data_IF_657751086854
#
_entry.id   IF_657751086854
#
_cell.length_a   1.000
_cell.length_b   1.000
_cell.length_c   1.000
_cell.angle_alpha   90.00
_cell.angle_beta   90.00
_cell.angle_gamma   90.00
#
_symmetry.space_group_name_H-M   'P 1'
#
loop_
_entity.id
_entity.type
_entity.pdbx_description
1 polymer ?
#
# COMPACT_ATOMS: atom_id res chain seq x y z
N UNK A 1 -5.57 6.98 22.23
CA UNK A 1 -4.86 7.45 20.85
C UNK A 1 -3.99 9.29 21.50
N UNK A 2 -3.13 9.59 21.46
CA UNK A 2 -2.96 11.51 21.90
C UNK A 2 -3.32 12.15 21.38
N UNK A 3 -3.83 12.79 21.43
CA UNK A 3 -4.09 14.57 20.75
C UNK A 3 -3.64 14.55 19.65
N UNK A 4 -1.91 14.59 19.96
CA UNK A 4 -1.04 14.74 18.47
C UNK A 4 -0.94 13.50 17.92
N UNK A 5 -1.47 12.37 18.09
CA UNK A 5 -1.31 11.28 17.04
C UNK A 5 -2.29 11.10 15.79
N UNK A 6 -3.43 11.68 16.82
CA UNK A 6 -4.92 11.76 16.06
C UNK A 6 -4.90 12.96 15.36
N UNK A 7 -4.04 14.21 15.27
CA UNK A 7 -3.99 15.31 14.50
C UNK A 7 -3.09 14.65 13.40
N UNK A 8 -2.08 14.37 13.56
CA UNK A 8 -0.67 13.77 12.77
C UNK A 8 -1.71 12.57 11.73
N UNK A 9 -2.38 11.85 12.05
CA UNK A 9 -3.73 10.87 11.85
C UNK A 9 -4.08 11.75 10.47
N UNK A 10 -4.91 12.40 11.00
CA UNK A 10 -5.87 13.69 10.21
C UNK A 10 -5.32 14.11 9.02
N UNK A 11 -4.35 14.81 9.45
CA UNK A 11 -3.61 15.64 8.51
C UNK A 11 -2.69 14.22 7.31
N UNK A 12 -2.33 13.55 8.14
CA UNK A 12 -1.88 12.53 6.42
C UNK A 12 -3.16 12.28 5.75
N UNK A 13 -4.26 11.97 6.38
CA UNK A 13 -5.39 11.61 5.57
C UNK A 13 -6.09 12.53 4.47
N UNK A 14 -5.77 14.23 5.30
CA UNK A 14 -6.23 14.98 3.95
C UNK A 14 -4.95 15.52 3.11
N UNK A 15 -3.37 14.93 3.21
CA UNK A 15 -2.50 14.84 2.59
C UNK A 15 -2.88 13.76 1.60
N UNK A 16 -3.01 12.57 1.43
CA UNK A 16 -3.53 11.44 0.68
C UNK A 16 -4.71 11.98 -0.22
N UNK A 17 -5.25 12.50 0.29
CA UNK A 17 -6.49 13.34 -0.03
C UNK A 17 -6.41 14.46 -1.59
N UNK A 18 -5.33 15.13 -1.31
CA UNK A 18 -4.97 15.92 -2.17
C UNK A 18 -4.03 15.66 -2.89
N UNK A 19 -3.32 14.29 -3.15
CA UNK A 19 -2.05 14.20 -3.45
C UNK A 19 -3.32 12.59 -4.59
N UNK A 20 -4.46 12.55 -4.74
CA UNK A 20 -5.05 11.49 -5.04
C UNK A 20 -5.30 12.07 -6.98
N UNK A 21 -4.61 10.74 -7.28
CA UNK A 21 -4.48 11.06 -9.25
C UNK A 21 -3.32 12.08 -9.39
N UNK A 22 -2.59 12.18 -8.96
CA UNK A 22 -1.25 12.96 -8.84
C UNK A 22 0.01 11.46 -9.22
N UNK A 23 1.03 11.67 -10.38
CA UNK A 23 1.73 11.26 -10.49
C UNK A 23 3.34 11.48 -10.21
N UNK A 24 3.35 12.75 -9.34
CA UNK A 24 4.41 13.11 -8.54
C UNK A 24 4.20 13.43 -7.26
N UNK A 25 4.66 13.37 -6.43
CA UNK A 25 4.74 14.34 -4.88
C UNK A 25 5.07 15.73 -4.68
N UNK A 26 3.65 16.34 -5.39
CA UNK A 26 3.72 18.06 -5.79
C UNK A 26 2.99 18.78 -4.19
N UNK A 27 2.49 18.37 -3.10
CA UNK A 27 1.80 18.87 -2.15
C UNK A 27 3.11 19.40 -1.12
N UNK A 28 2.82 20.23 -1.17
CA UNK A 28 3.86 21.52 0.23
C UNK A 28 2.61 21.34 1.27
N UNK A 29 3.23 21.94 2.24
CA UNK A 29 2.79 21.87 3.52
C UNK A 29 2.23 23.39 3.70
N UNK A 30 2.27 24.20 2.80
CA UNK A 30 1.29 25.26 2.49
C UNK A 30 0.07 24.53 1.97
N UNK A 31 -0.21 23.85 1.30
CA UNK A 31 -1.56 23.06 0.69
C UNK A 31 -2.19 22.35 1.75
N UNK A 32 -1.57 22.24 3.04
CA UNK A 32 -2.43 21.32 3.64
C UNK A 32 -2.92 22.31 4.61
N UNK A 33 -2.57 23.81 5.00
CA UNK A 33 -2.57 24.71 5.99
C UNK A 33 -4.62 25.01 5.12
N UNK A 34 -4.12 25.55 3.94
CA UNK A 34 -5.85 25.62 3.32
C UNK A 34 -6.50 24.43 3.59
N UNK A 35 -5.83 23.34 2.95
CA UNK A 35 -7.09 22.00 2.89
C UNK A 35 -7.66 21.99 4.37
N UNK A 36 -7.07 21.38 5.31
CA UNK A 36 -6.97 20.92 6.69
C UNK A 36 -7.38 22.16 7.42
N UNK A 37 -7.47 23.28 7.27
CA UNK A 37 -7.88 24.72 8.37
C UNK A 37 -7.69 24.79 9.71
N UNK A 38 -6.03 23.87 9.49
CA UNK A 38 -4.95 24.22 10.82
C UNK A 38 -4.44 25.21 10.77
N UNK A 39 -3.34 25.81 11.55
CA UNK A 39 -2.63 27.07 11.60
C UNK A 39 -1.48 26.39 11.03
N UNK A 40 -0.88 27.15 10.12
CA UNK A 40 0.51 26.99 9.71
C UNK A 40 1.83 26.52 10.84
N UNK A 41 1.52 27.47 11.97
CA UNK A 41 2.66 26.48 12.74
C UNK A 41 2.51 25.13 13.27
N UNK A 42 1.29 25.02 13.79
CA UNK A 42 0.99 23.55 14.06
C UNK A 42 1.00 22.73 12.58
N UNK A 43 1.13 23.01 12.08
CA UNK A 43 1.32 21.95 10.28
C UNK A 43 2.87 21.71 10.20
N UNK A 44 3.87 22.73 10.34
CA UNK A 44 5.01 22.77 10.58
C UNK A 44 5.26 22.31 11.63
N UNK A 45 5.03 22.25 12.89
CA UNK A 45 5.47 20.99 13.99
C UNK A 45 5.44 19.63 13.66
N UNK A 46 4.32 19.47 13.27
CA UNK A 46 3.89 18.13 12.56
C UNK A 46 5.45 17.35 11.14
N UNK A 47 5.54 18.61 10.64
CA UNK A 47 6.03 18.26 9.09
C UNK A 47 7.09 19.22 9.33
N UNK A 48 8.27 19.33 10.15
CA UNK A 48 9.46 19.80 10.24
C UNK A 48 10.21 20.25 8.78
N UNK A 49 10.02 19.24 7.71
CA UNK A 49 10.05 19.89 6.03
C UNK A 49 9.34 19.10 5.29
N UNK A 50 9.45 19.25 3.87
CA UNK A 50 8.66 18.71 3.06
C UNK A 50 8.65 17.17 2.91
N UNK A 51 10.07 16.86 2.97
CA UNK A 51 10.12 15.41 3.02
C UNK A 51 9.81 14.59 4.49
N UNK A 52 9.24 15.35 5.22
CA UNK A 52 8.99 15.01 6.62
C UNK A 52 7.22 14.38 6.22
N UNK A 53 6.82 15.46 5.26
CA UNK A 53 5.38 15.40 4.99
C UNK A 53 5.42 14.16 3.88
N UNK A 54 6.01 14.26 3.61
CA UNK A 54 5.98 12.94 2.15
C UNK A 54 6.24 11.27 2.89
N UNK A 55 7.31 11.06 3.82
CA UNK A 55 7.55 10.30 4.84
C UNK A 55 6.78 9.75 5.87
N UNK A 56 5.71 10.80 6.16
CA UNK A 56 4.64 10.37 7.24
C UNK A 56 3.23 9.77 5.95
N UNK A 57 3.34 10.52 5.18
CA UNK A 57 1.95 9.85 4.16
C UNK A 57 2.53 8.72 3.89
N UNK A 58 3.68 8.10 3.49
CA UNK A 58 4.47 7.21 2.99
C UNK A 58 4.29 5.50 4.21
N UNK A 59 4.83 6.45 5.07
CA UNK A 59 4.22 5.74 6.83
C UNK A 59 2.71 5.26 6.91
N UNK A 60 1.97 6.54 7.02
CA UNK A 60 0.52 5.90 7.14
C UNK A 60 -0.30 4.61 5.70
N UNK A 61 0.50 5.24 5.23
CA UNK A 61 0.03 4.03 3.60
C UNK A 61 1.00 2.49 4.03
N UNK A 62 1.75 2.26 4.54
CA UNK A 62 2.36 1.05 5.05
C UNK A 62 1.75 0.68 6.49
N UNK A 63 1.29 1.80 7.32
CA UNK A 63 0.77 1.34 8.64
C UNK A 63 -0.72 0.22 7.90
N UNK A 64 -1.49 1.37 6.82
CA UNK A 64 -2.67 0.56 6.66
C UNK A 64 -2.57 -0.68 5.78
N UNK A 65 -1.36 -1.05 4.92
CA UNK A 65 -0.96 -2.07 4.09
C UNK A 65 -0.98 -3.41 5.31
N UNK A 66 -0.07 -3.05 6.55
CA UNK A 66 0.33 -3.83 7.74
C UNK A 66 -1.40 -4.26 8.62
N UNK A 67 -1.96 -3.15 8.98
CA UNK A 67 -3.33 -3.19 9.43
C UNK A 67 -4.62 -4.21 8.66
N UNK A 68 -4.25 -4.03 7.10
CA UNK A 68 -5.10 -5.10 6.33
C UNK A 68 -4.31 -6.28 6.55
N UNK A 69 -3.37 -7.03 6.26
CA UNK A 69 -2.65 -7.85 6.37
C UNK A 69 -2.76 -8.42 7.64
N UNK A 70 -3.16 -7.95 9.05
CA UNK A 70 -4.02 -8.42 9.67
C UNK A 70 -5.49 -9.22 10.15
N UNK A 71 -6.37 -8.25 9.28
CA UNK A 71 -7.18 -8.37 8.69
C UNK A 71 -7.09 -9.76 8.07
N UNK A 72 -6.21 -9.90 6.76
CA UNK A 72 -6.79 -10.64 5.90
C UNK A 72 -6.36 -12.19 6.68
N UNK A 73 -5.51 -11.89 7.65
CA UNK A 73 -4.55 -13.38 8.28
C UNK A 73 -6.28 -14.07 8.89
N UNK A 74 -7.12 -13.59 9.54
CA UNK A 74 -8.25 -13.73 10.15
C UNK A 74 -9.25 -14.33 9.04
N UNK A 75 -8.91 -13.53 7.88
CA UNK A 75 -9.87 -14.18 6.56
C UNK A 75 -9.92 -15.09 5.92
N UNK A 76 -8.00 -15.10 5.62
CA UNK A 76 -7.52 -16.61 4.45
C UNK A 76 -6.61 -17.21 5.80
N UNK A 77 -7.65 -18.58 5.48
CA UNK A 77 -6.20 -19.91 5.92
C UNK A 77 -5.78 -20.31 5.31
N UNK A 78 -5.55 -20.28 3.68
CA UNK A 78 -4.49 -20.78 2.94
C UNK A 78 -3.31 -19.47 2.83
N UNK A 79 -2.41 -19.93 2.73
CA UNK A 79 -1.45 -18.82 3.01
C UNK A 79 -1.30 -18.18 1.12
N UNK A 80 -1.51 -19.05 0.80
CA UNK A 80 -1.77 -18.54 -1.00
C UNK A 80 -2.22 -17.70 -1.18
N UNK A 81 -3.88 -18.06 -0.85
CA UNK A 81 -4.96 -17.32 -0.97
C UNK A 81 -4.43 -16.14 -0.02
N UNK A 82 -3.98 -16.38 0.79
CA UNK A 82 -4.03 -14.80 1.78
C UNK A 82 -3.20 -14.07 1.28
N UNK A 83 -1.71 -14.30 0.22
CA UNK A 83 -0.82 -13.78 0.03
C UNK A 83 -1.38 -12.78 -1.36
N UNK A 84 -2.14 -13.78 -2.53
CA UNK A 84 -2.98 -13.00 -3.25
C UNK A 84 -4.27 -11.94 -2.94
N UNK A 85 -5.12 -12.36 -2.39
CA UNK A 85 -5.93 -11.43 -1.73
C UNK A 85 -5.67 -10.52 -1.63
N UNK A 86 -4.29 -10.52 -0.73
CA UNK A 86 -3.87 -9.01 0.20
C UNK A 86 -3.29 -8.27 -1.00
N UNK A 87 -2.28 -8.97 -1.78
CA UNK A 87 -2.24 -8.05 -2.74
C UNK A 87 -2.98 -7.23 -3.91
N UNK A 88 -3.91 -8.00 -4.41
CA UNK A 88 -5.14 -7.76 -5.11
C UNK A 88 -6.22 -6.86 -4.80
N UNK A 89 -6.62 -6.72 -3.13
CA UNK A 89 -6.65 -5.47 -2.14
C UNK A 89 -5.75 -4.39 -2.53
N UNK A 90 -5.06 -4.53 -2.18
CA UNK A 90 -3.97 -3.32 -1.88
C UNK A 90 -3.99 -2.26 -3.40
N UNK A 91 -4.00 -3.41 -4.84
CA UNK A 91 -4.02 -2.89 -6.03
C UNK A 91 -5.27 -2.06 -5.97
N UNK A 92 -6.32 -2.40 -5.82
CA UNK A 92 -7.90 -2.29 -5.82
C UNK A 92 -8.14 -1.22 -5.12
N UNK A 93 -7.49 -0.72 -3.76
CA UNK A 93 -7.04 0.16 -2.77
C UNK A 93 -6.39 1.51 -3.47
N UNK A 94 -5.15 1.36 -4.48
CA UNK A 94 -4.75 2.59 -5.00
C UNK A 94 -5.87 2.98 -6.11
N UNK A 95 -5.74 1.10 -7.05
CA UNK A 95 -7.05 2.27 -8.51
C UNK A 95 -8.38 2.81 -7.52
N UNK A 96 -8.79 2.81 -6.59
CA UNK A 96 -9.83 2.98 -6.29
C UNK A 96 -10.00 4.52 -5.61
N UNK A 97 -8.77 4.95 -5.09
CA UNK A 97 -8.53 6.22 -4.62
C UNK A 97 -7.39 6.77 -5.09
N UNK A 98 -6.82 6.11 -6.65
CA UNK A 98 -6.01 7.21 -7.10
C UNK A 98 -4.62 6.81 -6.15
N UNK A 99 -4.26 6.33 -5.42
CA UNK A 99 -3.02 6.24 -4.56
C UNK A 99 -1.86 5.82 -4.98
N UNK A 100 -1.29 5.89 -6.16
CA UNK A 100 -0.44 5.60 -6.56
C UNK A 100 1.40 6.52 -5.98
N UNK A 101 0.74 7.55 -5.86
CA UNK A 101 2.17 8.42 -6.01
C UNK A 101 3.03 8.13 -4.69
N UNK A 102 2.91 6.61 -3.62
CA UNK A 102 3.92 6.53 -2.70
C UNK A 102 4.56 5.49 -3.47
N UNK A 103 3.77 4.23 -4.30
CA UNK A 103 4.33 3.44 -5.05
C UNK A 103 5.55 3.96 -5.75
N UNK A 104 5.58 5.26 -6.23
CA UNK A 104 6.15 5.95 -7.34
C UNK A 104 7.35 6.41 -6.39
N UNK A 105 7.31 7.15 -5.49
CA UNK A 105 8.34 7.75 -4.48
C UNK A 105 9.28 7.01 -3.45
N UNK A 106 8.49 5.44 -2.61
CA UNK A 106 9.09 5.07 -1.46
C UNK A 106 9.05 3.51 -2.04
N UNK A 107 10.35 3.11 -1.36
CA UNK A 107 11.11 3.51 -0.59
C UNK A 107 12.11 4.00 -1.62
N UNK A 108 12.24 5.55 -0.89
CA UNK A 108 14.03 6.30 -1.49
C UNK A 108 14.89 7.04 -0.33
N UNK A 109 15.68 6.04 -0.51
CA UNK A 109 16.78 6.64 0.53
C UNK A 109 17.63 8.15 0.64
N UNK A 110 17.37 8.96 -0.83
CA UNK A 110 17.59 9.90 -0.53
C UNK A 110 16.63 11.22 0.33
N UNK A 111 15.50 10.76 0.01
CA UNK A 111 14.56 11.52 0.75
C UNK A 111 14.47 11.35 2.37
N UNK A 112 14.64 9.82 2.66
CA UNK A 112 15.04 9.23 4.23
C UNK A 112 16.38 10.00 4.58
N UNK A 113 17.21 10.43 3.55
CA UNK A 113 18.04 11.22 4.31
C UNK A 113 18.14 12.86 4.80
N UNK A 114 16.83 13.24 4.46
CA UNK A 114 16.29 14.55 4.88
C UNK A 114 15.49 14.46 6.01
N UNK A 115 14.56 13.36 6.18
CA UNK A 115 13.63 13.70 7.29
C UNK A 115 14.14 13.74 8.67
N UNK A 116 13.83 14.10 9.51
CA UNK A 116 14.14 13.84 10.92
C UNK A 116 14.36 12.62 11.46
N UNK A 117 14.74 12.55 12.75
CA UNK A 117 14.89 10.80 13.01
C UNK A 117 13.78 10.13 13.35
N UNK A 118 13.04 10.84 14.24
CA UNK A 118 11.41 10.30 14.58
C UNK A 118 10.89 10.01 13.62
N UNK A 119 10.79 10.67 12.62
CA UNK A 119 10.11 10.41 11.42
C UNK A 119 10.67 9.23 10.38
N UNK A 120 12.25 9.41 10.44
CA UNK A 120 12.79 8.29 9.88
C UNK A 120 12.44 6.59 10.27
N UNK A 121 12.81 6.82 11.21
CA UNK A 121 12.10 5.63 12.79
C UNK A 121 10.66 4.85 12.41
N UNK A 122 10.02 5.90 12.19
CA UNK A 122 8.51 5.56 12.02
C UNK A 122 8.19 4.38 11.11
N UNK A 123 9.09 5.61 9.68
CA UNK A 123 8.30 4.80 8.59
C UNK A 123 9.69 3.56 8.17
N UNK A 124 10.53 3.42 8.85
CA UNK A 124 11.43 2.39 9.06
C UNK A 124 10.40 0.83 9.58
N UNK A 125 10.28 0.86 10.88
CA UNK A 125 9.12 0.09 11.45
C UNK A 125 8.07 -0.03 10.86
N UNK A 126 7.60 0.85 9.69
CA UNK A 126 6.13 0.48 9.32
C UNK A 126 6.87 -0.59 7.93
N UNK A 127 7.25 0.42 7.39
CA UNK A 127 7.76 -0.32 6.20
C UNK A 127 8.78 -1.77 6.30
N UNK A 128 9.18 -2.00 7.08
CA UNK A 128 10.75 -2.81 7.48
C UNK A 128 9.30 -3.72 7.70
N UNK A 129 8.44 -3.68 9.04
CA UNK A 129 7.27 -4.43 9.44
C UNK A 129 6.41 -5.29 8.10
N UNK A 130 6.23 -4.51 7.26
CA UNK A 130 4.84 -4.72 6.25
C UNK A 130 6.10 -5.60 4.80
N UNK A 131 7.07 -5.04 4.61
CA UNK A 131 8.18 -6.38 3.84
C UNK A 131 8.29 -8.10 4.37
N UNK A 132 8.53 -7.62 5.92
CA UNK A 132 8.66 -8.45 6.86
C UNK A 132 7.61 -9.73 6.57
N UNK A 133 6.66 -9.12 6.88
CA UNK A 133 5.25 -9.94 7.01
C UNK A 133 4.94 -10.28 5.51
N UNK A 134 5.31 -10.09 4.12
CA UNK A 134 5.34 -10.41 2.70
C UNK A 134 6.48 -11.38 2.84
N UNK A 135 7.53 -11.43 3.18
CA UNK A 135 8.66 -12.23 3.35
C UNK A 135 8.39 -13.46 3.78
N UNK A 136 7.72 -13.48 5.04
CA UNK A 136 7.50 -14.61 5.96
C UNK A 136 5.99 -15.18 5.35
N UNK A 137 5.12 -14.72 4.49
CA UNK A 137 4.28 -15.16 3.96
C UNK A 137 4.56 -15.90 2.82
N UNK A 138 5.58 -15.31 1.77
CA UNK A 138 5.76 -16.36 1.00
C UNK A 138 6.91 -17.48 1.37
N UNK A 139 7.71 -17.91 2.34
CA UNK A 139 8.21 -18.63 3.23
C UNK A 139 7.19 -19.49 3.52
N UNK A 140 6.08 -18.81 3.98
CA UNK A 140 4.96 -20.17 4.57
C UNK A 140 3.87 -20.14 3.48
N UNK A 141 4.19 -20.16 2.67
CA UNK A 141 3.22 -20.21 0.97
C UNK A 141 4.46 -21.47 0.43
N UNK A 142 5.56 -21.42 1.14
CA UNK A 142 6.40 -22.73 0.50
C UNK A 142 7.61 -22.15 -0.09
N UNK A 143 8.90 -22.31 0.40
CA UNK A 143 9.98 -21.78 -0.32
C UNK A 143 10.82 -22.79 -1.28
N UNK A 144 10.79 -22.53 -2.73
CA UNK A 144 10.75 -22.84 -4.15
C UNK A 144 12.51 -22.38 -4.39
N UNK A 145 13.63 -22.96 -4.66
CA UNK A 145 14.85 -22.80 -4.66
C UNK A 145 15.08 -22.54 -5.99
N UNK A 146 16.66 -21.66 -6.05
CA UNK A 146 16.91 -20.84 -7.23
C UNK A 146 17.08 -19.30 -6.99
N UNK A 147 15.96 -18.81 -6.27
CA UNK A 147 16.29 -17.57 -6.71
C UNK A 147 15.78 -17.05 -5.68
N UNK A 148 16.30 -15.80 -5.17
CA UNK A 148 15.54 -14.70 -4.04
C UNK A 148 14.08 -14.18 -4.93
N UNK A 149 12.84 -15.05 -4.55
CA UNK A 149 11.56 -15.00 -4.59
C UNK A 149 11.05 -13.60 -4.07
N UNK A 150 11.84 -13.28 -2.92
CA UNK A 150 11.18 -12.24 -2.21
C UNK A 150 10.95 -11.14 -2.52
N UNK A 151 12.13 -10.68 -2.93
CA UNK A 151 12.69 -9.77 -4.11
C UNK A 151 12.02 -9.46 -5.14
N UNK A 152 12.18 -10.24 -6.09
CA UNK A 152 11.26 -10.93 -7.32
C UNK A 152 9.92 -10.30 -7.36
N UNK A 153 9.30 -11.04 -6.08
CA UNK A 153 7.62 -10.55 -5.99
C UNK A 153 7.27 -8.89 -5.46
N UNK A 154 8.46 -8.26 -4.44
CA UNK A 154 8.36 -6.88 -4.70
C UNK A 154 8.51 -6.21 -5.54
N UNK A 155 9.50 -6.24 -6.66
CA UNK A 155 10.22 -5.78 -7.84
C UNK A 155 8.77 -5.61 -8.78
N UNK A 156 7.66 -6.74 -9.01
CA UNK A 156 6.79 -7.06 -9.92
C UNK A 156 5.81 -6.32 -8.90
N UNK A 157 5.22 -6.37 -7.49
CA UNK A 157 4.24 -5.95 -7.19
C UNK A 157 4.41 -4.35 -7.57
N UNK A 158 5.60 -3.29 -7.48
CA UNK A 158 5.50 -2.25 -7.82
C UNK A 158 5.57 -1.76 -8.92
N UNK A 159 6.19 -2.48 -10.05
CA UNK A 159 6.04 -2.67 -11.15
C UNK A 159 4.27 -2.60 -11.69
N UNK A 160 3.55 -3.60 -11.29
CA UNK A 160 2.37 -3.55 -11.37
C UNK A 160 1.48 -2.56 -10.98
N UNK A 161 2.07 -2.19 -9.88
CA UNK A 161 1.24 -0.91 -9.35
C UNK A 161 1.08 0.38 -10.47
N UNK A 162 2.33 0.15 -10.84
CA UNK A 162 2.98 2.00 -11.31
C UNK A 162 1.94 2.06 -13.17
N UNK A 163 1.76 0.10 -13.71
CA UNK A 163 1.78 -0.05 -15.30
C UNK A 163 -0.28 -0.33 -15.07
N UNK A 164 -0.82 -0.54 -13.84
CA UNK A 164 -2.26 -0.71 -13.46
C UNK A 164 -2.72 1.08 -13.57
N UNK A 165 -1.93 2.14 -13.31
CA UNK A 165 -1.87 3.42 -13.09
C UNK A 165 -1.88 3.77 -13.92
N UNK A 166 -0.29 3.67 -14.62
CA UNK A 166 -0.23 4.40 -16.28
C UNK A 166 -1.27 3.52 -17.67
N UNK A 167 -1.50 2.58 -17.33
CA UNK A 167 -2.15 1.86 -18.50
C UNK A 167 -4.35 2.39 -17.75
N UNK A 168 -4.29 2.77 -17.15
CA UNK A 168 -5.90 3.46 -16.92
C UNK A 168 -6.48 2.21 -16.85
N UNK A 169 -6.42 1.20 -15.51
CA UNK A 169 -6.84 0.09 -15.44
C UNK A 169 -7.96 0.61 -14.38
N UNK A 170 -8.92 -0.43 -14.28
CA UNK A 170 -10.22 0.02 -13.60
C UNK A 170 -10.39 -0.80 -12.52
N UNK A 171 -11.03 -0.49 -11.25
CA UNK A 171 -10.60 -1.19 -9.92
C UNK A 171 -11.61 -2.55 -10.00
N UNK A 172 -12.57 -2.51 -10.69
CA UNK A 172 -13.50 -3.64 -10.86
C UNK A 172 -13.43 -4.63 -11.88
N UNK A 173 -12.09 -4.61 -12.37
CA UNK A 173 -11.61 -5.49 -13.58
C UNK A 173 -10.73 -7.08 -12.67
N UNK A 174 -12.02 -8.10 -12.74
CA UNK A 174 -11.85 -9.44 -12.44
C UNK A 174 -10.70 -10.37 -12.98
N UNK A 175 -10.52 -9.68 -14.01
CA UNK A 175 -9.68 -10.43 -15.11
C UNK A 175 -8.24 -10.14 -14.60
N UNK A 176 -8.20 -8.76 -14.41
CA UNK A 176 -6.88 -8.17 -14.17
C UNK A 176 -6.18 -8.73 -12.83
N UNK A 177 -7.07 -8.63 -11.76
CA UNK A 177 -7.08 -9.71 -10.73
C UNK A 177 -6.43 -11.33 -10.72
N UNK A 178 -7.03 -11.62 -11.12
CA UNK A 178 -7.25 -13.17 -11.47
C UNK A 178 -5.63 -13.23 -12.08
N UNK A 179 -4.98 -12.53 -13.47
CA UNK A 179 -3.63 -12.58 -14.40
C UNK A 179 -2.56 -11.91 -13.24
N UNK A 180 -2.98 -10.85 -12.30
CA UNK A 180 -2.29 -10.27 -11.34
C UNK A 180 -1.84 -11.73 -10.23
N UNK A 181 -2.69 -12.52 -9.82
CA UNK A 181 -2.84 -13.48 -9.00
C UNK A 181 -1.88 -14.39 -9.79
N UNK A 182 -2.05 -15.14 -10.93
CA UNK A 182 -1.71 -15.87 -11.65
C UNK A 182 0.08 -15.37 -11.91
N UNK A 183 0.50 -14.21 -12.02
CA UNK A 183 1.89 -13.89 -12.30
C UNK A 183 2.73 -14.04 -10.68
N UNK A 184 1.52 -13.49 -9.56
CA UNK A 184 2.40 -13.78 -8.24
C UNK A 184 2.76 -15.07 -7.98
N UNK A 185 1.86 -16.15 -8.28
CA UNK A 185 1.94 -17.49 -8.28
C UNK A 185 3.51 -17.90 -9.06
N UNK A 186 3.34 -17.88 -10.07
CA UNK A 186 4.53 -18.12 -10.85
C UNK A 186 5.74 -17.68 -10.18
N UNK A 187 5.48 -16.45 -9.90
CA UNK A 187 7.12 -15.77 -9.51
C UNK A 187 7.47 -16.32 -8.47
N UNK A 188 6.46 -16.52 -7.17
CA UNK A 188 6.45 -17.58 -6.23
C UNK A 188 7.25 -18.70 -6.59
N UNK A 189 6.91 -19.15 -7.88
CA UNK A 189 7.95 -20.92 -7.99
C UNK A 189 6.40 -21.85 -7.90
N UNK A 190 5.38 -21.36 -7.87
CA UNK A 190 3.99 -22.04 -7.52
C UNK A 190 2.93 -22.39 -8.55
N UNK A 191 3.32 -22.87 -10.15
CA UNK A 191 2.96 -23.21 -11.02
C UNK A 191 1.76 -24.78 -11.07
N UNK A 192 2.14 -25.24 -10.15
CA UNK A 192 1.30 -26.63 -10.02
C UNK A 192 -0.07 -26.15 -8.52
N UNK A 193 0.32 -24.89 -8.24
CA UNK A 193 -0.46 -24.67 -7.16
C UNK A 193 -2.29 -24.49 -7.68
N UNK A 194 -3.40 -24.38 -7.30
CA UNK A 194 -4.49 -23.96 -7.61
C UNK A 194 -4.36 -22.24 -7.13
N UNK A 195 -5.00 -21.31 -7.84
CA UNK A 195 -5.00 -19.95 -7.58
C UNK A 195 -7.19 -19.73 -7.60
N UNK A 196 -7.64 -19.02 -6.92
CA UNK A 196 -8.78 -18.63 -7.25
C UNK A 196 -9.23 -18.04 -8.82
N UNK A 197 -10.61 -18.78 -9.46
CA UNK A 197 -10.26 -18.51 -10.75
C UNK A 197 -10.72 -17.24 -10.27
N UNK A 198 -11.15 -16.84 -11.76
CA UNK A 198 -11.66 -15.12 -12.08
C UNK A 198 -12.88 -15.12 -11.66
N UNK A 199 -14.20 -16.41 -11.71
CA UNK A 199 -15.33 -15.98 -10.96
C UNK A 199 -15.22 -15.87 -9.32
N UNK A 200 -13.92 -16.44 -8.65
CA UNK A 200 -14.11 -15.80 -7.50
C UNK A 200 -13.79 -14.18 -7.16
N UNK A 201 -12.71 -13.68 -8.11
CA UNK A 201 -12.38 -12.82 -8.39
C UNK A 201 -13.86 -11.69 -8.00
N UNK A 202 -14.79 -11.89 -9.01
CA UNK A 202 -16.23 -11.54 -9.03
C UNK A 202 -16.77 -11.53 -8.28
N UNK A 203 -17.04 -12.39 -7.68
CA UNK A 203 -17.88 -12.86 -6.13
C UNK A 203 -16.79 -11.53 -4.55
N UNK A 204 -15.37 -12.14 -4.80
CA UNK A 204 -14.96 -10.84 -4.15
C UNK A 204 -15.14 -9.61 -4.10
N UNK A 205 -15.11 -9.00 -5.45
CA UNK A 205 -15.17 -7.96 -5.88
C UNK A 205 -16.48 -7.09 -5.48
N UNK A 206 -17.73 -7.92 -5.52
CA UNK A 206 -18.98 -7.46 -4.95
C UNK A 206 -19.13 -7.95 -3.98
N UNK A 207 -18.44 -8.16 -2.99
CA UNK A 207 -18.49 -8.71 -1.91
C UNK A 207 -17.84 -7.65 -0.61
N UNK A 208 -17.17 -6.65 -1.62
CA UNK A 208 -16.29 -5.40 -0.95
C UNK A 208 -17.12 -4.08 -1.38
N UNK A 209 -18.18 -4.45 -2.57
CA UNK A 209 -19.37 -3.51 -2.43
C UNK A 209 -20.17 -2.91 -1.74
N UNK A 210 -20.83 -4.39 -1.46
CA UNK A 210 -21.31 -4.46 -0.53
C UNK A 210 -21.53 -4.06 0.61
N UNK A 211 -19.92 -4.59 1.06
CA UNK A 211 -19.05 -3.88 2.83
C UNK A 211 -18.94 -2.38 2.66
N UNK A 212 -19.09 -1.82 1.36
CA UNK A 212 -18.59 -0.33 1.28
C UNK A 212 -19.87 0.66 1.43
N UNK A 213 -20.87 -0.27 0.50
CA UNK A 213 -22.13 0.65 0.23
C UNK A 213 -23.09 0.24 2.18
N UNK A 214 -22.57 -0.28 3.18
CA UNK A 214 -23.14 -0.50 4.34
C UNK A 214 -22.52 0.16 5.27
N UNK A 215 -21.20 0.70 5.20
CA UNK A 215 -20.48 1.65 6.18
C UNK A 215 -20.92 3.12 5.79
#
# INVERSE_FOLDING_TARGET
>A
MSNWQSRESYLTEVAERCLRGHKSFDLRRSHLVEASQISKGTIYNHFPTEADLVVAVATAHFKRRLERAYFDQTLYNDNLTRFLMHHCWGLRDDLLYDRFVISRIMPNPELLAQVTDDNRIAFEQAYGAYIQWNHDLIKAVGMVEGFDRAELVANYLRGAQINCDDSGKHYNDASMYYQFSYALSQLMGHSDKRIPNQLAYVSWLAGLEDTANAA
#
